data_IF_500959508638
#
_entry.id   IF_500959508638
#
_cell.length_a   1.000
_cell.length_b   1.000
_cell.length_c   1.000
_cell.angle_alpha   90.00
_cell.angle_beta   90.00
_cell.angle_gamma   90.00
#
_symmetry.space_group_name_H-M   'P 1'
#
loop_
_entity.id
_entity.type
_entity.pdbx_description
1 polymer ?
#
# COMPACT_ATOMS: atom_id res chain seq x y z
N UNK A 1 10.70 -4.25 1.20
CA UNK A 1 11.07 -3.52 2.56
C UNK A 1 11.33 -4.01 3.72
N UNK A 2 11.84 -2.84 4.63
CA UNK A 2 13.03 -3.69 5.18
C UNK A 2 12.58 -4.32 6.30
N UNK A 3 11.07 -4.28 6.95
CA UNK A 3 10.10 -4.96 7.84
C UNK A 3 9.68 -6.74 7.22
N UNK A 4 9.53 -6.75 5.84
CA UNK A 4 9.65 -8.20 5.37
C UNK A 4 10.82 -8.90 5.10
N UNK A 5 11.80 -8.44 4.57
CA UNK A 5 13.06 -8.40 4.78
C UNK A 5 13.74 -9.57 5.61
N UNK A 6 13.62 -8.83 6.74
CA UNK A 6 13.55 -9.31 8.63
C UNK A 6 13.23 -10.33 8.54
N UNK A 7 11.50 -10.21 8.18
CA UNK A 7 10.81 -11.95 8.42
C UNK A 7 11.12 -13.16 7.42
N UNK A 8 11.54 -12.49 6.47
CA UNK A 8 12.37 -13.36 5.14
C UNK A 8 13.31 -14.14 5.81
N UNK A 9 14.74 -13.29 6.50
CA UNK A 9 15.65 -13.84 6.98
C UNK A 9 15.55 -14.32 8.28
N UNK A 10 14.60 -14.56 9.01
CA UNK A 10 14.44 -15.04 10.52
C UNK A 10 14.94 -16.09 10.09
N UNK A 11 14.94 -17.17 11.55
CA UNK A 11 15.59 -18.28 11.71
C UNK A 11 13.85 -19.18 12.11
N UNK A 12 13.14 -18.54 13.09
CA UNK A 12 11.65 -19.01 12.94
C UNK A 12 10.57 -19.47 12.17
N UNK A 13 10.83 -18.43 10.82
CA UNK A 13 9.70 -18.83 10.09
C UNK A 13 11.05 -19.65 8.46
N UNK A 14 11.90 -19.69 8.85
CA UNK A 14 13.12 -20.24 7.80
C UNK A 14 13.30 -21.60 8.15
N UNK A 15 13.04 -21.85 9.53
CA UNK A 15 13.08 -23.64 10.16
C UNK A 15 11.81 -24.13 10.29
N UNK A 16 10.54 -23.72 9.65
CA UNK A 16 9.29 -24.00 9.33
C UNK A 16 9.38 -24.40 7.75
N UNK A 17 9.80 -23.63 6.94
CA UNK A 17 10.21 -23.85 5.67
C UNK A 17 11.04 -24.91 5.31
N UNK A 18 11.72 -25.25 6.07
CA UNK A 18 12.91 -26.31 5.59
C UNK A 18 12.77 -27.81 5.49
N UNK A 19 12.00 -28.14 6.23
CA UNK A 19 11.18 -29.33 6.15
C UNK A 19 10.49 -30.51 4.78
N UNK A 20 10.38 -29.73 3.93
CA UNK A 20 10.23 -29.95 2.62
C UNK A 20 11.38 -29.48 1.80
N UNK A 21 12.15 -28.53 1.98
CA UNK A 21 13.18 -28.11 0.86
C UNK A 21 14.32 -28.63 0.42
N UNK A 22 14.32 -29.05 -1.20
CA UNK A 22 15.19 -29.72 -2.21
C UNK A 22 16.19 -28.96 -2.21
N UNK A 23 17.30 -29.60 -2.90
CA UNK A 23 18.39 -28.66 -3.51
C UNK A 23 18.25 -27.26 -5.18
N UNK A 24 16.78 -28.31 -5.74
CA UNK A 24 16.11 -27.77 -6.86
C UNK A 24 15.11 -27.00 -6.25
N UNK A 25 14.30 -26.86 -4.94
CA UNK A 25 13.41 -25.57 -4.25
C UNK A 25 14.25 -25.06 -3.09
N UNK A 26 15.17 -23.97 -2.78
CA UNK A 26 15.05 -23.84 -1.75
C UNK A 26 14.16 -22.91 -0.58
N UNK A 27 14.27 -22.92 0.21
CA UNK A 27 13.54 -22.88 1.52
C UNK A 27 13.38 -21.35 0.87
N UNK A 28 12.30 -20.72 1.15
CA UNK A 28 11.79 -19.42 1.16
C UNK A 28 10.90 -19.00 1.26
N UNK A 29 10.98 -17.99 2.39
CA UNK A 29 9.26 -17.39 2.76
C UNK A 29 8.76 -16.51 2.03
N UNK A 30 7.36 -17.15 1.55
CA UNK A 30 7.05 -16.28 0.55
C UNK A 30 5.55 -15.68 1.29
N UNK A 31 5.43 -14.76 1.02
CA UNK A 31 3.89 -14.15 1.25
C UNK A 31 2.31 -14.75 1.15
N UNK A 32 2.60 -15.73 0.84
CA UNK A 32 1.48 -16.64 1.00
C UNK A 32 1.83 -17.81 2.26
N UNK A 33 3.00 -18.29 2.25
CA UNK A 33 3.70 -19.13 3.02
C UNK A 33 3.33 -18.57 4.54
N UNK A 34 3.64 -17.31 4.27
CA UNK A 34 3.34 -16.64 5.60
C UNK A 34 1.98 -16.58 6.27
N UNK A 35 1.17 -15.78 4.91
CA UNK A 35 0.01 -15.81 5.30
C UNK A 35 -0.46 -16.74 5.88
N UNK A 36 -0.31 -18.28 5.32
CA UNK A 36 -0.82 -19.52 6.14
C UNK A 36 -0.23 -20.20 7.27
N UNK A 37 0.85 -19.46 7.47
CA UNK A 37 1.38 -19.68 9.11
C UNK A 37 1.14 -18.98 10.13
N UNK A 38 0.41 -17.74 9.84
CA UNK A 38 -0.33 -16.80 10.71
C UNK A 38 -1.64 -16.82 10.34
N UNK A 39 -2.01 -17.73 9.66
CA UNK A 39 -4.11 -18.23 9.34
C UNK A 39 -4.35 -16.74 8.91
N UNK A 40 -3.83 -15.76 8.01
CA UNK A 40 -4.52 -14.86 8.09
C UNK A 40 -4.53 -14.78 6.70
N UNK A 41 -5.57 -13.71 5.96
CA UNK A 41 -6.35 -13.79 4.49
C UNK A 41 -4.79 -13.30 3.61
N UNK A 42 -4.31 -12.57 3.64
CA UNK A 42 -3.17 -11.77 2.72
C UNK A 42 -2.42 -11.23 3.89
N UNK A 43 -0.96 -11.15 2.80
CA UNK A 43 -0.12 -10.13 3.25
C UNK A 43 0.19 -8.92 2.36
N UNK A 44 0.69 -8.25 2.26
CA UNK A 44 1.01 -6.85 1.60
C UNK A 44 2.21 -6.61 2.07
N UNK A 45 3.30 -5.79 1.52
CA UNK A 45 4.34 -5.22 1.48
C UNK A 45 4.54 -3.88 1.30
N UNK A 46 4.30 -2.87 1.78
CA UNK A 46 4.58 -1.21 1.25
C UNK A 46 5.60 -0.84 1.05
N UNK A 47 6.03 -0.86 -0.38
CA UNK A 47 7.50 -0.37 -0.79
C UNK A 47 7.52 1.06 -1.35
N UNK A 48 6.61 1.66 -0.65
CA UNK A 48 5.98 2.64 -1.77
C UNK A 48 7.37 3.42 -1.45
N UNK A 49 8.09 4.85 -2.28
CA UNK A 49 9.10 5.55 -2.47
C UNK A 49 8.66 7.02 -2.78
N UNK A 50 9.20 8.02 -2.08
CA UNK A 50 9.36 9.28 -2.27
C UNK A 50 10.56 9.72 -2.49
N UNK A 51 10.34 11.06 -3.40
CA UNK A 51 11.61 12.04 -3.73
C UNK A 51 11.15 13.16 -2.93
N UNK A 52 12.21 13.51 -1.88
CA UNK A 52 11.48 15.16 -0.61
C UNK A 52 12.41 16.08 -1.38
N UNK A 53 13.34 15.42 -2.54
CA UNK A 53 14.34 16.69 -3.07
C UNK A 53 13.40 17.99 -3.63
N UNK A 54 14.19 19.18 -3.68
CA UNK A 54 13.21 20.44 -4.34
C UNK A 54 13.41 20.07 -5.81
N UNK A 55 12.33 20.43 -6.45
CA UNK A 55 12.16 20.16 -7.68
C UNK A 55 12.88 21.34 -8.86
N UNK A 56 14.18 21.35 -8.54
CA UNK A 56 15.05 21.88 -8.85
C UNK A 56 16.03 21.42 -9.86
N UNK A 57 16.74 22.21 -10.84
CA UNK A 57 17.94 21.47 -11.74
C UNK A 57 19.52 21.02 -10.93
N UNK A 58 19.33 21.61 -9.48
CA UNK A 58 20.35 21.61 -9.28
C UNK A 58 20.11 20.64 -8.13
N UNK A 59 18.93 19.75 -8.11
CA UNK A 59 18.58 19.17 -6.36
C UNK A 59 19.23 17.66 -6.56
N UNK A 60 20.01 17.42 -5.69
CA UNK A 60 20.46 16.11 -5.35
C UNK A 60 19.18 15.28 -4.94
N UNK A 61 19.08 14.05 -5.47
CA UNK A 61 17.65 12.72 -5.35
C UNK A 61 17.80 12.91 -4.05
N UNK A 62 16.54 12.92 -3.11
CA UNK A 62 15.84 12.54 -1.76
C UNK A 62 15.29 11.58 -1.75
N UNK A 63 15.55 10.20 -2.08
CA UNK A 63 14.29 8.87 -2.08
C UNK A 63 14.35 8.36 -0.62
N UNK A 64 13.07 8.47 -0.19
CA UNK A 64 13.25 7.51 1.22
C UNK A 64 11.62 6.87 0.94
N UNK A 65 11.34 6.04 2.00
CA UNK A 65 10.18 5.33 2.44
C UNK A 65 8.80 6.44 2.35
N UNK A 66 7.54 5.89 2.25
CA UNK A 66 6.93 6.88 2.45
C UNK A 66 6.07 5.70 4.00
N UNK A 67 5.90 4.72 4.05
CA UNK A 67 5.90 4.15 5.24
C UNK A 67 7.30 3.37 6.08
N UNK A 68 7.48 3.65 7.25
CA UNK A 68 7.65 3.14 8.52
C UNK A 68 8.41 2.50 8.91
N UNK A 69 9.54 1.70 9.73
CA UNK A 69 9.67 0.22 9.92
C UNK A 69 8.57 0.13 10.71
N UNK A 70 7.55 -0.81 10.51
CA UNK A 70 6.71 -1.29 11.61
C UNK A 70 5.23 -2.29 10.14
N UNK A 71 4.59 -3.06 11.66
CA UNK A 71 3.67 -3.98 10.40
C UNK A 71 2.17 -3.29 11.04
N UNK A 72 1.42 -3.94 10.51
CA UNK A 72 0.05 -3.03 10.47
C UNK A 72 -0.91 -4.26 10.08
N UNK A 73 -1.38 -4.79 11.04
CA UNK A 73 -2.60 -6.24 10.92
C UNK A 73 -3.75 -5.12 11.03
N UNK A 74 -4.78 -5.98 10.15
CA UNK A 74 -6.22 -5.00 10.30
C UNK A 74 -7.16 -6.00 9.65
N UNK A 75 -8.40 -5.85 10.37
CA UNK A 75 -9.79 -6.45 9.67
C UNK A 75 -10.18 -5.62 8.07
N UNK A 76 -9.93 -5.97 7.32
CA UNK A 76 -10.16 -5.63 6.05
C UNK A 76 -11.51 -6.49 5.05
N UNK A 77 -13.13 -6.17 5.36
CA UNK A 77 -14.05 -6.55 4.58
C UNK A 77 -13.72 -7.31 3.31
N UNK A 78 -14.52 -8.37 3.07
CA UNK A 78 -14.10 -8.95 1.62
C UNK A 78 -15.03 -8.13 0.38
N UNK A 79 -15.93 -7.43 0.96
CA UNK A 79 -17.02 -6.29 -0.12
C UNK A 79 -17.64 -5.29 1.36
N UNK A 80 -16.45 -4.07 0.26
CA UNK A 80 -16.77 -2.84 1.34
C UNK A 80 -17.87 -2.27 1.22
N UNK A 81 -18.45 -1.49 2.31
CA UNK A 81 -19.58 -0.93 2.13
C UNK A 81 -19.94 0.22 3.09
N UNK A 82 -21.07 0.93 2.89
CA UNK A 82 -20.93 2.27 3.75
C UNK A 82 -21.35 2.09 5.04
N UNK A 83 -21.90 0.78 5.33
CA UNK A 83 -22.25 0.04 6.99
C UNK A 83 -21.50 -0.69 7.25
N UNK A 84 -20.53 -1.45 6.50
CA UNK A 84 -19.82 -2.46 6.83
C UNK A 84 -18.66 -2.15 7.48
N UNK A 85 -18.46 -2.76 8.78
CA UNK A 85 -16.88 -2.64 9.78
C UNK A 85 -16.35 -2.92 8.97
N UNK A 86 -14.99 -2.45 9.41
CA UNK A 86 -13.78 -2.19 8.46
C UNK A 86 -12.58 -0.95 9.18
N UNK A 87 -11.60 -1.94 9.51
CA UNK A 87 -10.48 -0.82 10.28
C UNK A 87 -10.52 0.81 9.79
N UNK A 88 -10.70 0.56 8.22
CA UNK A 88 -10.55 2.10 7.56
C UNK A 88 -11.05 1.92 5.76
N UNK A 89 -11.64 3.09 5.88
CA UNK A 89 -12.11 3.12 4.18
C UNK A 89 -11.26 4.30 3.80
N UNK A 90 -11.35 4.50 1.95
CA UNK A 90 -10.97 5.38 1.53
C UNK A 90 -12.72 6.04 0.82
N UNK A 91 -13.35 6.63 1.39
CA UNK A 91 -14.38 7.87 0.41
C UNK A 91 -13.77 8.59 -0.48
N UNK A 92 -14.63 8.17 -1.63
CA UNK A 92 -14.83 9.24 -2.67
C UNK A 92 -16.14 9.51 -2.56
N UNK A 93 -16.28 11.00 -3.58
CA UNK A 93 -17.46 12.02 -3.66
C UNK A 93 -17.86 11.13 -5.12
N UNK A 94 -18.61 10.66 -5.61
CA UNK A 94 -19.65 10.47 -7.33
C UNK A 94 -19.69 11.49 -7.16
N UNK A 95 -19.50 12.33 -8.18
CA UNK A 95 -20.33 13.12 -9.29
C UNK A 95 -19.83 14.48 -9.33
N UNK A 96 -18.56 14.93 -7.76
CA UNK A 96 -18.12 15.85 -8.15
C UNK A 96 -17.42 16.35 -9.07
N UNK A 97 -17.68 17.49 -9.79
CA UNK A 97 -16.97 17.65 -11.38
C UNK A 97 -17.03 16.41 -12.27
N UNK A 98 -17.69 15.60 -12.08
CA UNK A 98 -18.13 14.76 -13.61
C UNK A 98 -17.34 13.80 -12.96
N UNK A 99 -17.16 13.75 -11.57
CA UNK A 99 -15.71 12.62 -11.15
C UNK A 99 -16.73 10.65 -11.30
N UNK A 100 -15.85 10.15 -11.63
CA UNK A 100 -16.11 8.11 -11.77
C UNK A 100 -16.69 8.06 -9.89
N UNK A 101 -17.10 6.97 -9.99
CA UNK A 101 -17.22 6.04 -8.42
C UNK A 101 -16.31 6.18 -7.51
N UNK A 102 -14.71 6.22 -8.19
CA UNK A 102 -13.15 6.19 -7.35
C UNK A 102 -13.34 7.90 -7.56
N UNK A 103 -14.26 9.10 -7.43
CA UNK A 103 -13.80 9.79 -7.41
C UNK A 103 -13.42 10.93 -8.21
N UNK A 104 -12.54 10.21 -8.86
CA UNK A 104 -11.90 10.57 -10.28
C UNK A 104 -12.85 11.39 -11.55
N UNK A 105 -12.49 12.66 -11.58
CA UNK A 105 -12.37 13.30 -13.11
C UNK A 105 -11.45 13.15 -13.70
N UNK A 106 -12.12 13.15 -15.22
CA UNK A 106 -10.92 13.80 -16.33
C UNK A 106 -11.42 14.51 -17.29
N UNK A 107 -10.90 16.07 -17.19
CA UNK A 107 -11.50 16.85 -18.25
C UNK A 107 -10.16 17.19 -19.08
N UNK A 108 -10.15 17.27 -20.46
CA UNK A 108 -9.36 17.75 -21.64
C UNK A 108 -10.31 18.80 -22.45
N UNK A 109 -9.38 19.93 -22.10
CA UNK A 109 -9.36 20.90 -23.42
C UNK A 109 -7.80 21.52 -24.26
N UNK A 110 -8.65 21.70 -25.75
CA UNK A 110 -7.28 22.24 -25.89
C UNK A 110 -6.59 23.49 -25.90
N UNK A 111 -5.62 23.79 -25.79
CA UNK A 111 -5.13 25.21 -25.52
C UNK A 111 -4.46 25.49 -27.18
N UNK A 112 -5.02 25.97 -27.86
CA UNK A 112 -4.60 26.66 -29.03
C UNK A 112 -3.07 27.63 -28.75
N UNK A 113 -2.87 28.81 -27.68
CA UNK A 113 -2.12 29.30 -27.66
C UNK A 113 -1.02 28.97 -27.58
N UNK A 114 -0.90 27.75 -26.64
CA UNK A 114 0.46 26.53 -26.73
C UNK A 114 0.70 25.43 -27.39
N UNK A 115 -0.35 25.75 -28.55
CA UNK A 115 -0.39 23.84 -29.43
C UNK A 115 -0.50 22.88 -28.55
N UNK A 116 -0.79 23.10 -27.65
CA UNK A 116 -1.16 22.26 -26.80
C UNK A 116 -2.73 21.53 -26.53
N UNK A 117 -2.50 20.49 -25.62
CA UNK A 117 -3.92 19.51 -24.84
C UNK A 117 -3.35 19.80 -23.39
N UNK A 118 -4.64 20.29 -22.70
CA UNK A 118 -4.35 20.11 -21.10
C UNK A 118 -5.42 18.91 -21.02
N UNK A 119 -5.08 18.06 -19.89
CA UNK A 119 -5.41 16.87 -19.32
C UNK A 119 -5.33 17.51 -18.02
N UNK A 120 -6.52 17.53 -17.45
CA UNK A 120 -6.98 18.12 -15.91
C UNK A 120 -6.94 16.43 -15.36
N UNK A 121 -7.03 16.14 -13.99
CA UNK A 121 -7.30 14.76 -13.40
C UNK A 121 -7.87 15.49 -12.00
N UNK A 122 -8.70 15.72 -11.74
CA UNK A 122 -9.76 15.73 -10.44
C UNK A 122 -9.62 14.48 -9.76
N UNK A 123 -9.00 14.43 -8.16
CA UNK A 123 -9.11 13.16 -7.76
C UNK A 123 -9.77 13.91 -5.95
N UNK A 124 -11.45 13.19 -5.71
CA UNK A 124 -11.99 13.75 -4.72
C UNK A 124 -11.91 12.35 -3.84
N UNK A 125 -11.14 12.50 -3.16
CA UNK A 125 -10.93 10.92 -1.88
C UNK A 125 -10.15 11.54 -0.57
N UNK A 126 -10.65 10.50 0.69
CA UNK A 126 -9.89 10.68 1.63
C UNK A 126 -10.18 9.78 2.56
N UNK A 127 -8.66 9.36 2.95
CA UNK A 127 -8.52 8.04 3.59
C UNK A 127 -8.77 8.44 5.04
N UNK A 128 -9.33 7.25 6.12
CA UNK A 128 -10.30 7.62 7.41
C UNK A 128 -9.99 6.23 8.22
N UNK A 129 -9.40 6.36 9.06
CA UNK A 129 -9.29 5.39 10.15
C UNK A 129 -10.91 5.17 11.06
N UNK A 130 -11.57 4.05 10.62
CA UNK A 130 -12.99 3.93 10.90
C UNK A 130 -13.33 3.69 12.63
N UNK A 131 -12.23 2.55 12.45
CA UNK A 131 -12.23 1.56 13.54
C UNK A 131 -11.33 1.15 13.97
N UNK A 132 -10.47 2.11 14.96
CA UNK A 132 -8.84 1.80 15.48
C UNK A 132 -8.81 0.77 16.02
N UNK A 133 -9.93 0.19 16.97
CA UNK A 133 -9.85 -1.12 17.21
C UNK A 133 -9.89 -2.78 16.60
N UNK A 134 -10.32 -2.44 15.35
CA UNK A 134 -10.06 -3.27 14.46
C UNK A 134 -8.88 -3.42 13.64
N UNK A 135 -7.68 -3.35 14.30
CA UNK A 135 -6.03 -3.38 13.99
C UNK A 135 -5.33 -3.17 14.84
N UNK A 136 -4.42 -3.05 14.50
CA UNK A 136 -3.28 -2.82 15.48
C UNK A 136 -1.74 -2.53 14.76
N UNK A 137 -0.94 -1.35 14.95
CA UNK A 137 0.26 -1.35 14.50
C UNK A 137 1.55 -1.53 15.37
N UNK A 138 2.31 -2.18 14.40
CA UNK A 138 3.63 -2.86 15.43
C UNK A 138 4.49 -2.01 14.83
N UNK A 139 5.19 -0.83 15.44
CA UNK A 139 6.19 0.14 15.52
C UNK A 139 7.78 -0.54 15.81
N UNK A 140 8.54 -0.28 14.77
CA UNK A 140 10.46 -0.82 15.27
C UNK A 140 10.32 -2.46 15.30
N UNK A 141 9.86 -3.00 13.78
CA UNK A 141 9.91 -4.48 13.56
C UNK A 141 11.36 -4.46 13.79
N UNK A 142 12.08 -3.55 13.36
CA UNK A 142 14.13 -4.09 13.65
C UNK A 142 14.50 -3.06 14.63
#
# INVERSE_FOLDING_TARGET
GKTWDAIVDNEDFLSRVIGGATTDRPASVTKQLLAQMLEINMVEVADGLVNNAAETADSAEDNQFICDEGMLLYYKPARPGLRTPSAGYTFAWKGLMGSAVEGTGINTFDMPHLKSKRIEIEDSFSHKVVSAEMGTFISNTI
#
